data_IF_176414062908
#
_entry.id   IF_176414062908
#
_cell.length_a   1.000
_cell.length_b   1.000
_cell.length_c   1.000
_cell.angle_alpha   90.00
_cell.angle_beta   90.00
_cell.angle_gamma   90.00
#
_symmetry.space_group_name_H-M   'P 1'
#
loop_
_entity.id
_entity.type
_entity.pdbx_description
1 polymer ?
#
# COMPACT_ATOMS: atom_id res chain seq x y z
N UNK A 1 -2.86 -28.45 -11.98
CA UNK A 1 -4.17 -28.53 -11.29
C UNK A 1 -4.88 -27.13 -11.51
N UNK A 2 -5.97 -26.97 -11.33
CA UNK A 2 -7.12 -27.13 -12.09
C UNK A 2 -7.90 -26.25 -13.11
N UNK A 3 -7.91 -26.27 -14.27
CA UNK A 3 -8.51 -25.29 -15.24
C UNK A 3 -10.03 -25.92 -15.46
N UNK A 4 -11.15 -25.32 -15.01
CA UNK A 4 -12.53 -25.02 -15.44
C UNK A 4 -13.28 -24.35 -15.85
N UNK A 5 -13.23 -24.90 -17.39
CA UNK A 5 -14.18 -24.28 -18.27
C UNK A 5 -15.15 -24.31 -18.17
N UNK A 6 -16.17 -23.13 -18.11
CA UNK A 6 -17.48 -23.42 -18.51
C UNK A 6 -18.17 -23.70 -19.54
N UNK A 7 -19.44 -24.55 -19.50
CA UNK A 7 -19.64 -25.02 -20.87
C UNK A 7 -20.52 -24.16 -21.58
N UNK A 8 -20.33 -23.75 -23.07
CA UNK A 8 -21.71 -23.10 -24.12
C UNK A 8 -22.26 -24.63 -24.21
N UNK A 9 -23.56 -24.23 -24.33
CA UNK A 9 -24.56 -25.61 -25.09
C UNK A 9 -25.30 -24.29 -25.67
N UNK A 10 -26.03 -24.69 -27.26
CA UNK A 10 -26.43 -24.21 -28.05
C UNK A 10 -27.65 -25.49 -28.27
N UNK A 11 -28.78 -25.07 -29.07
CA UNK A 11 -29.51 -25.89 -29.43
C UNK A 11 -31.16 -26.23 -28.57
N UNK A 12 -32.40 -26.78 -29.16
CA UNK A 12 -33.19 -26.61 -30.25
C UNK A 12 -34.46 -26.39 -30.42
N UNK A 13 -35.20 -25.93 -31.17
CA UNK A 13 -36.73 -25.71 -30.98
C UNK A 13 -37.34 -27.01 -31.49
N UNK A 14 -38.92 -26.87 -30.82
CA UNK A 14 -39.81 -25.78 -30.85
C UNK A 14 -41.13 -26.65 -30.58
N UNK A 15 -42.37 -25.73 -30.21
CA UNK A 15 -43.22 -25.84 -30.44
C UNK A 15 -44.70 -24.92 -30.17
N UNK A 16 -45.70 -24.87 -31.85
CA UNK A 16 -46.64 -24.02 -31.50
C UNK A 16 -47.69 -24.66 -30.96
N UNK A 17 -48.84 -23.70 -30.81
CA UNK A 17 -50.59 -24.10 -30.67
C UNK A 17 -50.49 -24.18 -28.92
N UNK A 18 -51.35 -23.39 -28.03
CA UNK A 18 -52.31 -23.26 -28.13
C UNK A 18 -52.97 -21.80 -27.89
N UNK A 19 -54.17 -21.32 -28.62
CA UNK A 19 -55.01 -20.05 -28.35
C UNK A 19 -55.78 -20.05 -27.62
N UNK A 20 -55.82 -19.11 -26.24
CA UNK A 20 -56.48 -18.78 -25.56
C UNK A 20 -57.18 -17.81 -25.32
N UNK A 21 -58.26 -17.17 -25.57
CA UNK A 21 -58.44 -16.10 -25.78
C UNK A 21 -58.81 -15.39 -24.38
N UNK A 22 -57.67 -14.99 -23.61
CA UNK A 22 -57.88 -13.95 -22.49
C UNK A 22 -58.62 -12.42 -22.92
N UNK A 23 -59.43 -12.10 -22.64
CA UNK A 23 -60.15 -11.13 -23.40
C UNK A 23 -59.30 -9.64 -23.15
N UNK A 24 -59.23 -9.04 -23.98
CA UNK A 24 -58.66 -7.21 -23.97
C UNK A 24 -59.48 -7.08 -22.88
N UNK A 25 -59.02 -6.17 -21.88
CA UNK A 25 -59.85 -5.45 -21.21
C UNK A 25 -59.99 -4.40 -22.28
N UNK A 26 -61.42 -3.70 -21.78
CA UNK A 26 -61.51 -2.74 -22.89
C UNK A 26 -61.09 -1.73 -22.77
N UNK A 27 -60.73 -0.84 -24.07
CA UNK A 27 -59.97 0.36 -24.42
C UNK A 27 -61.59 1.51 -23.21
N UNK A 28 -61.77 1.73 -22.47
CA UNK A 28 -61.93 2.55 -21.96
C UNK A 28 -60.98 3.57 -21.56
N UNK A 29 -61.24 5.20 -22.44
CA UNK A 29 -59.88 5.67 -21.79
C UNK A 29 -60.09 6.14 -20.29
N UNK A 30 -58.91 6.03 -19.01
CA UNK A 30 -58.93 5.58 -17.83
C UNK A 30 -59.15 7.09 -17.00
N UNK A 31 -60.09 6.38 -16.57
CA UNK A 31 -61.17 7.55 -15.73
C UNK A 31 -59.62 8.63 -15.06
N UNK A 32 -60.29 9.78 -14.90
CA UNK A 32 -59.21 11.09 -14.53
C UNK A 32 -58.94 10.46 -13.61
N UNK A 33 -59.38 10.17 -12.70
CA UNK A 33 -58.84 9.57 -11.32
C UNK A 33 -58.20 8.41 -11.24
N UNK A 34 -58.17 7.72 -12.34
CA UNK A 34 -57.15 6.54 -12.24
C UNK A 34 -55.56 6.84 -12.97
N UNK A 35 -55.87 8.01 -14.12
CA UNK A 35 -54.84 8.33 -14.25
C UNK A 35 -54.20 9.81 -13.00
N UNK A 36 -55.07 10.10 -12.85
CA UNK A 36 -54.13 11.36 -11.25
C UNK A 36 -53.39 10.22 -10.52
N UNK A 37 -54.00 8.97 -10.28
CA UNK A 37 -53.23 7.72 -9.33
C UNK A 37 -52.28 7.02 -9.87
N UNK A 38 -52.27 6.84 -11.24
CA UNK A 38 -51.33 6.37 -11.77
C UNK A 38 -49.95 7.03 -11.54
N UNK A 39 -50.49 8.62 -12.16
CA UNK A 39 -49.38 9.44 -12.04
C UNK A 39 -48.18 9.53 -10.42
N UNK A 40 -49.59 10.23 -9.45
CA UNK A 40 -48.85 9.45 -8.07
C UNK A 40 -47.95 8.60 -8.23
N UNK A 41 -48.07 7.32 -8.16
CA UNK A 41 -47.25 6.11 -8.01
C UNK A 41 -45.94 6.16 -8.66
N UNK A 42 -46.19 7.02 -9.95
CA UNK A 42 -44.73 6.77 -11.05
C UNK A 42 -44.16 8.35 -10.39
N UNK A 43 -44.65 9.14 -9.72
CA UNK A 43 -43.81 10.39 -9.11
C UNK A 43 -43.34 9.66 -8.02
N UNK A 44 -43.94 8.73 -6.82
CA UNK A 44 -43.69 7.91 -5.74
C UNK A 44 -41.95 6.90 -6.13
N UNK A 45 -42.49 6.53 -7.10
CA UNK A 45 -41.49 5.29 -7.05
C UNK A 45 -40.26 6.02 -8.36
N UNK A 46 -40.28 6.98 -8.71
CA UNK A 46 -39.30 7.94 -9.28
C UNK A 46 -38.72 8.48 -8.14
N UNK A 47 -39.24 9.20 -7.18
CA UNK A 47 -38.96 9.76 -5.68
C UNK A 47 -37.85 8.66 -4.98
N UNK A 48 -38.52 7.44 -5.12
CA UNK A 48 -37.37 6.49 -4.70
C UNK A 48 -36.71 5.57 -5.19
N UNK A 49 -36.42 6.06 -6.21
CA UNK A 49 -35.26 5.65 -7.23
C UNK A 49 -34.39 6.27 -7.16
N UNK A 50 -34.52 7.67 -7.32
CA UNK A 50 -33.70 8.86 -7.24
C UNK A 50 -33.09 8.66 -5.77
N UNK A 51 -33.53 8.20 -4.19
CA UNK A 51 -33.18 8.31 -3.67
C UNK A 51 -31.71 6.50 -3.12
N UNK A 52 -32.24 6.36 -3.70
CA UNK A 52 -31.91 4.38 -3.90
C UNK A 52 -30.32 5.04 -5.01
N UNK A 53 -30.24 5.60 -6.14
CA UNK A 53 -29.61 6.03 -6.69
C UNK A 53 -27.92 6.85 -6.13
N UNK A 54 -28.64 8.03 -5.39
CA UNK A 54 -27.55 8.60 -4.32
C UNK A 54 -27.30 8.42 -3.22
N UNK A 55 -27.69 7.37 -2.53
CA UNK A 55 -27.39 6.25 -1.68
C UNK A 55 -26.71 5.46 -2.02
N UNK A 56 -26.82 5.05 -3.13
CA UNK A 56 -25.97 4.06 -3.71
C UNK A 56 -24.50 4.88 -4.31
N UNK A 57 -24.53 5.99 -5.28
CA UNK A 57 -23.29 6.79 -5.76
C UNK A 57 -22.32 7.00 -4.42
N UNK A 58 -23.04 7.66 -3.54
CA UNK A 58 -22.58 7.80 -2.08
C UNK A 58 -21.77 6.66 -1.38
N UNK A 59 -22.58 5.36 -1.19
CA UNK A 59 -21.44 4.75 -1.26
C UNK A 59 -20.24 3.65 -1.93
N UNK A 60 -20.46 4.23 -3.25
CA UNK A 60 -19.55 3.97 -3.99
C UNK A 60 -18.69 4.87 -4.30
N UNK A 61 -18.93 5.96 -3.93
CA UNK A 61 -17.58 6.97 -3.38
C UNK A 61 -16.94 7.13 -1.98
N UNK A 62 -17.87 6.14 -1.08
CA UNK A 62 -16.96 6.15 0.43
C UNK A 62 -16.18 4.91 0.29
N UNK A 63 -17.06 3.74 -0.65
CA UNK A 63 -16.44 2.58 -1.15
C UNK A 63 -14.81 2.74 -1.38
N UNK A 64 -14.62 4.13 -2.41
CA UNK A 64 -13.60 4.61 -3.55
C UNK A 64 -12.28 4.96 -2.79
N UNK A 65 -12.65 6.32 -1.59
CA UNK A 65 -12.03 6.70 -0.85
C UNK A 65 -11.38 5.67 0.31
N UNK A 66 -12.20 4.53 0.57
CA UNK A 66 -12.14 3.49 1.60
C UNK A 66 -10.74 3.22 0.73
N UNK A 67 -10.88 2.23 -0.38
CA UNK A 67 -9.83 1.31 -0.49
C UNK A 67 -8.51 1.86 -0.82
N UNK A 68 -8.42 3.72 -1.14
CA UNK A 68 -7.74 4.66 -1.38
C UNK A 68 -6.80 4.91 -0.25
N UNK A 69 -7.42 4.71 0.90
CA UNK A 69 -7.08 4.97 2.23
C UNK A 69 -6.15 3.46 2.38
N UNK A 70 -6.72 2.15 2.52
CA UNK A 70 -6.31 0.75 2.59
C UNK A 70 -5.23 0.64 1.69
N UNK A 71 -5.06 1.13 0.53
CA UNK A 71 -3.67 0.97 -0.19
C UNK A 71 -2.71 1.90 0.26
N UNK A 72 -2.83 2.84 1.05
CA UNK A 72 -1.80 3.98 1.70
C UNK A 72 -1.52 2.90 2.75
N UNK A 73 -2.30 2.94 3.18
CA UNK A 73 -2.17 2.56 4.91
C UNK A 73 -1.16 0.82 4.57
N UNK A 74 -1.36 -0.05 3.94
CA UNK A 74 -0.53 -1.16 2.97
C UNK A 74 0.61 -0.65 2.55
N UNK A 75 0.85 0.34 1.41
CA UNK A 75 2.41 0.98 1.55
C UNK A 75 3.39 1.13 2.45
N UNK A 76 2.11 2.11 3.76
CA UNK A 76 3.05 2.50 4.38
C UNK A 76 3.90 1.57 5.64
N UNK A 77 2.88 0.31 6.22
CA UNK A 77 2.94 -0.66 6.02
C UNK A 77 4.44 -1.80 5.59
N UNK A 78 4.32 -1.99 4.23
CA UNK A 78 5.09 -2.54 3.83
C UNK A 78 6.85 -1.85 3.76
N UNK A 79 6.53 -0.49 3.80
CA UNK A 79 8.10 0.33 4.07
C UNK A 79 8.58 -0.03 5.72
N UNK A 80 7.61 0.02 6.46
CA UNK A 80 7.91 -0.31 7.76
C UNK A 80 8.55 -1.54 7.99
N UNK A 81 8.00 -2.56 7.65
CA UNK A 81 8.29 -3.73 7.98
C UNK A 81 9.41 -4.11 6.85
N UNK A 82 9.86 -3.46 5.97
CA UNK A 82 10.88 -3.45 4.74
C UNK A 82 12.04 -3.14 5.65
N UNK A 83 12.18 -1.64 6.42
CA UNK A 83 12.72 -1.02 7.64
C UNK A 83 13.11 -2.00 9.06
N UNK A 84 11.83 -2.83 9.40
CA UNK A 84 12.41 -3.49 10.86
C UNK A 84 13.16 -4.84 10.04
N UNK A 85 13.07 -5.07 8.65
CA UNK A 85 14.04 -6.80 8.30
C UNK A 85 15.44 -5.81 8.38
N UNK A 86 15.80 -4.74 7.78
CA UNK A 86 16.93 -3.86 7.68
C UNK A 86 17.41 -4.08 9.03
N UNK A 87 16.95 -2.69 10.15
CA UNK A 87 17.39 -3.21 10.88
C UNK A 87 18.02 -4.91 11.99
N UNK A 88 17.61 -5.27 11.50
CA UNK A 88 18.01 -6.56 11.85
C UNK A 88 19.16 -7.18 11.14
N UNK A 89 19.70 -6.78 10.20
CA UNK A 89 20.31 -7.46 9.28
C UNK A 89 21.83 -6.20 9.88
N UNK A 90 21.81 -4.94 9.32
CA UNK A 90 22.78 -4.25 10.04
C UNK A 90 23.80 -4.42 11.65
N UNK A 91 23.37 -4.70 12.32
CA UNK A 91 24.47 -5.38 12.88
C UNK A 91 25.56 -6.61 12.50
N UNK A 92 24.91 -7.80 11.59
CA UNK A 92 25.54 -8.30 11.28
C UNK A 92 26.92 -7.86 10.05
N UNK A 93 26.29 -6.58 9.79
CA UNK A 93 27.44 -5.84 8.60
C UNK A 93 28.51 -4.97 9.61
N UNK A 94 27.57 -4.53 10.50
CA UNK A 94 28.27 -3.42 11.90
C UNK A 94 29.61 -4.71 12.06
N UNK A 95 29.42 -5.98 12.77
CA UNK A 95 30.63 -7.52 12.41
C UNK A 95 31.66 -7.61 11.66
N UNK A 96 30.89 -7.29 10.33
CA UNK A 96 31.52 -7.65 9.00
C UNK A 96 32.85 -6.30 9.24
N UNK A 97 32.51 -4.97 9.43
CA UNK A 97 33.39 -4.16 9.44
C UNK A 97 34.25 -3.96 11.17
N UNK A 98 33.50 -4.61 11.52
CA UNK A 98 34.24 -4.83 12.89
C UNK A 98 36.13 -5.84 12.80
N UNK A 99 35.24 -7.09 11.86
CA UNK A 99 36.01 -8.06 11.65
C UNK A 99 37.47 -7.40 10.34
N UNK A 100 36.70 -6.67 9.66
CA UNK A 100 37.94 -5.74 8.85
C UNK A 100 38.70 -5.07 9.24
N UNK A 101 38.01 -4.17 10.45
CA UNK A 101 38.94 -2.97 11.44
C UNK A 101 40.11 -3.98 11.95
N UNK A 102 39.65 -5.20 12.24
CA UNK A 102 40.38 -5.90 12.99
C UNK A 102 41.61 -6.85 12.46
N UNK A 103 41.70 -7.00 10.98
CA UNK A 103 42.68 -7.63 10.49
C UNK A 103 44.17 -8.04 10.99
N UNK A 104 44.37 -9.18 10.60
CA UNK A 104 45.77 -9.47 10.75
C UNK A 104 46.33 -9.09 9.27
N UNK A 105 47.84 -8.74 9.07
CA UNK A 105 48.16 -8.15 8.20
C UNK A 105 48.31 -8.62 6.64
N UNK A 106 48.01 -10.30 6.74
CA UNK A 106 48.44 -11.02 5.61
C UNK A 106 47.38 -12.07 5.19
N UNK A 107 46.40 -11.83 4.82
CA UNK A 107 45.18 -12.79 4.85
C UNK A 107 44.42 -12.37 3.88
N UNK A 108 43.81 -13.54 2.98
CA UNK A 108 43.02 -13.45 1.46
C UNK A 108 41.64 -13.69 2.06
N UNK A 109 41.32 -14.20 2.93
CA UNK A 109 39.83 -14.54 3.66
C UNK A 109 39.32 -12.80 4.19
N UNK A 110 40.29 -11.95 3.99
CA UNK A 110 40.08 -10.20 4.27
C UNK A 110 39.52 -9.15 3.50
N UNK A 111 39.93 -10.07 1.90
CA UNK A 111 39.58 -9.48 0.85
C UNK A 111 38.32 -10.01 0.44
N UNK A 112 38.15 -11.29 0.81
CA UNK A 112 36.72 -11.94 0.45
C UNK A 112 36.04 -11.14 1.31
N UNK A 113 35.78 -11.17 2.34
CA UNK A 113 35.11 -10.24 3.49
C UNK A 113 34.42 -9.07 2.78
N UNK A 114 35.54 -8.16 2.55
CA UNK A 114 35.58 -6.59 2.25
C UNK A 114 34.73 -6.74 0.45
N UNK A 115 34.37 -8.24 -0.27
CA UNK A 115 33.60 -7.85 -1.19
C UNK A 115 32.17 -8.07 -0.79
N UNK A 116 31.80 -8.79 0.28
CA UNK A 116 30.88 -9.12 0.98
C UNK A 116 29.98 -7.97 1.30
N UNK A 117 30.95 -7.22 2.24
CA UNK A 117 30.66 -5.77 3.01
C UNK A 117 30.31 -5.26 1.69
N UNK A 118 31.01 -4.59 1.06
CA UNK A 118 31.00 -3.90 -0.60
C UNK A 118 29.31 -4.71 -1.18
N UNK A 119 29.14 -5.77 -1.48
CA UNK A 119 28.04 -5.90 -2.04
C UNK A 119 26.30 -5.89 -1.11
N UNK A 120 26.81 -6.20 0.29
CA UNK A 120 25.71 -5.87 0.97
C UNK A 120 25.38 -4.18 1.16
N UNK A 121 26.30 -3.53 1.17
CA UNK A 121 26.30 -1.93 1.54
C UNK A 121 25.04 -1.84 -0.34
N UNK A 122 25.83 -2.16 -1.47
CA UNK A 122 25.56 -1.82 -2.50
C UNK A 122 23.71 -2.44 -2.54
N UNK A 123 23.42 -3.71 -1.94
CA UNK A 123 21.95 -4.05 -1.54
C UNK A 123 21.14 -2.70 -1.04
N UNK A 124 21.79 -2.34 -0.08
CA UNK A 124 21.07 -1.47 1.10
C UNK A 124 20.98 -0.14 0.13
N UNK A 125 21.82 0.19 -0.76
CA UNK A 125 21.94 1.38 -1.83
C UNK A 125 20.57 1.53 -2.50
N UNK A 126 20.34 0.10 -2.99
CA UNK A 126 19.47 0.04 -3.55
C UNK A 126 17.97 0.47 -3.43
N UNK A 127 17.77 -0.20 -2.43
CA UNK A 127 16.36 -0.38 -1.52
C UNK A 127 16.68 0.39 -0.64
N UNK A 128 17.37 2.24 -1.05
CA UNK A 128 17.05 3.18 -0.60
C UNK A 128 17.67 3.98 0.86
N UNK A 129 18.75 2.93 1.13
CA UNK A 129 18.83 3.12 2.63
C UNK A 129 20.21 3.39 2.19
N UNK A 130 20.68 4.48 2.97
CA UNK A 130 22.11 5.51 3.04
C UNK A 130 22.87 5.50 4.51
N UNK A 131 24.38 5.61 4.37
CA UNK A 131 24.88 5.73 5.91
C UNK A 131 25.10 7.26 5.87
N UNK A 132 24.51 7.20 7.27
CA UNK A 132 24.76 9.08 7.61
C UNK A 132 26.05 9.16 7.99
N UNK A 133 26.68 10.44 7.01
CA UNK A 133 28.21 10.76 7.83
C UNK A 133 28.33 10.95 9.47
N UNK A 134 28.58 10.59 9.85
CA UNK A 134 28.52 11.17 11.66
C UNK A 134 30.28 12.02 11.99
N UNK A 135 30.78 11.78 10.96
CA UNK A 135 32.35 12.24 11.52
C UNK A 135 32.66 13.69 11.10
N UNK A 136 32.71 14.92 12.24
CA UNK A 136 33.07 15.83 11.45
C UNK A 136 31.67 17.16 11.28
N UNK A 137 30.68 16.33 11.37
CA UNK A 137 29.51 17.18 10.83
C UNK A 137 29.06 17.70 12.18
N UNK A 138 27.76 19.25 12.04
CA UNK A 138 27.39 19.46 13.32
C UNK A 138 26.13 18.37 13.78
N UNK A 139 26.02 18.36 15.27
CA UNK A 139 24.96 17.42 15.72
C UNK A 139 23.72 17.81 15.15
N UNK A 140 23.06 16.75 15.37
CA UNK A 140 21.61 16.91 15.27
C UNK A 140 21.10 15.99 15.78
N UNK A 141 20.54 16.20 16.47
CA UNK A 141 19.24 15.15 17.10
C UNK A 141 18.22 14.54 16.35
N UNK A 142 17.63 14.87 15.17
CA UNK A 142 16.90 13.92 14.36
C UNK A 142 17.48 12.87 13.37
N UNK A 143 19.03 12.80 13.44
CA UNK A 143 19.71 12.02 12.72
C UNK A 143 20.65 11.50 13.61
N UNK A 144 21.39 11.70 14.50
CA UNK A 144 22.45 11.50 15.60
C UNK A 144 21.75 11.59 17.13
N UNK A 145 22.23 10.34 17.60
CA UNK A 145 22.28 9.82 19.09
C UNK A 145 23.20 10.28 19.60
N UNK A 146 23.48 11.01 21.13
CA UNK A 146 24.21 11.52 22.16
C UNK A 146 24.95 10.57 22.92
N UNK A 147 25.64 9.36 22.66
CA UNK A 147 26.35 8.24 23.17
C UNK A 147 27.25 8.85 24.60
N UNK A 148 27.98 9.79 24.44
CA UNK A 148 29.25 10.20 25.09
C UNK A 148 29.40 11.41 25.19
N UNK A 149 29.70 12.89 25.88
CA UNK A 149 30.14 13.77 26.01
C UNK A 149 31.29 14.07 26.56
N UNK A 150 32.54 14.03 25.59
CA UNK A 150 33.73 14.78 26.08
C UNK A 150 33.95 16.34 25.89
N UNK A 151 34.93 16.57 26.89
CA UNK A 151 35.22 18.17 27.61
C UNK A 151 36.55 18.02 25.32
N UNK A 152 35.59 19.53 24.78
CA UNK A 152 36.50 19.55 23.81
C UNK A 152 37.55 20.78 24.40
N UNK A 153 38.81 20.48 24.15
CA UNK A 153 39.44 21.74 23.81
C UNK A 153 38.85 23.07 23.02
N UNK A 154 38.90 24.57 24.22
CA UNK A 154 38.34 25.30 23.99
C UNK A 154 38.80 26.18 22.65
N UNK A 155 39.75 25.70 21.91
CA UNK A 155 39.83 26.71 20.38
C UNK A 155 39.50 26.07 19.26
N UNK A 156 38.20 24.80 19.83
CA UNK A 156 37.65 24.56 18.46
C UNK A 156 35.90 25.03 18.98
N UNK A 157 35.08 26.20 18.40
CA UNK A 157 33.78 26.43 19.08
C UNK A 157 32.82 25.73 18.29
N UNK A 158 33.01 24.41 18.04
CA UNK A 158 32.13 23.72 16.91
C UNK A 158 31.90 22.48 17.68
N UNK A 159 30.41 22.46 17.64
CA UNK A 159 29.62 20.74 18.22
C UNK A 159 29.32 19.59 17.23
N UNK A 160 31.00 19.40 16.53
CA UNK A 160 31.38 18.28 16.22
C UNK A 160 30.49 17.22 16.62
N UNK A 161 30.19 16.29 15.50
CA UNK A 161 30.31 14.51 15.88
C UNK A 161 30.98 13.82 16.15
N UNK A 162 30.91 12.70 16.52
CA UNK A 162 32.22 11.66 16.61
C UNK A 162 31.61 10.37 16.20
N UNK A 163 31.59 9.93 15.20
CA UNK A 163 31.47 8.54 14.53
C UNK A 163 30.16 8.14 15.59
N UNK A 164 28.86 8.14 14.90
CA UNK A 164 27.37 7.80 15.07
C UNK A 164 26.98 6.20 14.37
N UNK A 165 26.49 5.20 14.24
CA UNK A 165 26.02 4.51 13.84
C UNK A 165 24.74 4.65 14.04
N UNK A 166 23.21 4.00 13.32
CA UNK A 166 22.31 4.19 13.83
C UNK A 166 21.36 2.90 12.62
N UNK A 167 20.70 1.86 13.59
CA UNK A 167 19.81 0.90 12.83
C UNK A 167 18.38 1.25 13.06
N UNK A 168 17.98 1.94 11.45
CA UNK A 168 16.09 2.53 11.14
C UNK A 168 15.45 2.16 11.20
#
# INVERSE_FOLDING_TARGET
MTEKKYHKHKDEEVNETKAEAVATPESGDPTRAEFDALQQKLVEVEAQASEFKDGWLRTQAEFQNYRKRIERDNELTYVSMKGDIIKKVLPALDDLERALQNRPADNAWASGVELIARKLQNILESEGVRRIEAEGVMFDPAFHEAMRRSKADISSRSRRTVTCWEIK
#
